data_IF_862589916580
#
_entry.id   IF_862589916580
#
_cell.length_a   1.000
_cell.length_b   1.000
_cell.length_c   1.000
_cell.angle_alpha   90.00
_cell.angle_beta   90.00
_cell.angle_gamma   90.00
#
_symmetry.space_group_name_H-M   'P 1'
#
loop_
_entity.id
_entity.type
_entity.pdbx_description
1 polymer ?
#
# COMPACT_ATOMS: atom_id res chain seq x y z
N UNK A 1 -5.11 2.64 4.54
CA UNK A 1 -5.22 4.20 4.42
C UNK A 1 -5.39 4.32 5.61
N UNK A 2 -5.14 6.41 5.58
CA UNK A 2 -5.52 6.81 6.59
C UNK A 2 -6.56 7.10 7.15
N UNK A 3 -7.68 6.58 6.60
CA UNK A 3 -9.30 6.61 6.04
C UNK A 3 -9.70 6.72 7.87
N UNK A 4 -9.56 5.82 8.34
CA UNK A 4 -10.37 5.29 9.97
C UNK A 4 -10.03 6.58 10.85
N UNK A 5 -8.52 7.02 10.74
CA UNK A 5 -8.19 8.04 11.76
C UNK A 5 -8.82 9.34 11.62
N UNK A 6 -9.15 9.66 9.61
CA UNK A 6 -9.33 10.66 9.28
C UNK A 6 -10.74 10.49 9.75
N UNK A 7 -11.90 9.70 9.44
CA UNK A 7 -13.17 9.33 9.88
C UNK A 7 -13.75 9.82 11.35
N UNK A 8 -12.41 9.28 12.15
CA UNK A 8 -12.85 9.75 13.76
C UNK A 8 -12.02 10.17 14.68
N UNK A 9 -11.90 11.70 13.82
CA UNK A 9 -11.16 12.92 14.84
C UNK A 9 -9.31 12.67 14.33
N UNK A 10 -9.29 11.77 13.83
CA UNK A 10 -7.63 11.57 13.76
C UNK A 10 -6.73 10.98 15.23
N UNK A 11 -7.88 10.04 16.33
CA UNK A 11 -7.44 9.70 17.16
C UNK A 11 -5.75 9.58 17.64
N UNK A 12 -5.88 10.87 18.53
CA UNK A 12 -4.76 11.79 18.91
C UNK A 12 -4.24 10.18 20.48
N UNK A 13 -4.96 9.68 21.11
CA UNK A 13 -4.70 9.12 22.22
C UNK A 13 -4.20 7.80 21.64
N UNK A 14 -4.35 7.27 19.57
CA UNK A 14 -3.81 6.08 19.61
C UNK A 14 -2.69 6.68 19.07
N UNK A 15 -2.15 7.92 18.39
CA UNK A 15 -1.35 8.10 17.98
C UNK A 15 0.24 8.30 19.22
N UNK A 16 -0.24 8.91 20.63
CA UNK A 16 0.43 9.34 21.73
C UNK A 16 0.80 8.06 21.91
N UNK A 17 0.16 6.89 21.82
CA UNK A 17 0.34 5.74 22.48
C UNK A 17 1.40 4.88 21.61
N UNK A 18 1.53 4.71 20.62
CA UNK A 18 2.25 4.08 19.61
C UNK A 18 3.71 4.34 19.59
N UNK A 19 4.55 3.09 19.26
CA UNK A 19 5.41 3.13 18.83
C UNK A 19 5.84 3.53 17.79
N UNK A 20 5.00 3.19 16.90
CA UNK A 20 5.29 3.30 15.19
C UNK A 20 4.13 3.03 14.52
N UNK A 21 3.82 3.27 13.44
CA UNK A 21 2.35 2.97 12.93
C UNK A 21 2.76 1.93 11.64
N UNK A 22 1.59 1.00 11.85
CA UNK A 22 1.30 0.01 10.87
C UNK A 22 0.31 1.04 9.58
N UNK A 23 0.63 0.92 8.73
CA UNK A 23 -0.19 1.53 7.90
C UNK A 23 -1.01 0.35 6.42
N UNK A 24 -1.82 0.44 6.56
CA UNK A 24 -2.33 -0.46 5.29
C UNK A 24 -2.53 0.60 4.52
N UNK A 25 -2.01 0.13 2.94
CA UNK A 25 -2.02 1.09 1.75
C UNK A 25 -2.49 0.77 0.76
N UNK A 26 -3.65 0.08 0.28
CA UNK A 26 -4.40 -0.65 -0.26
C UNK A 26 -5.31 0.91 -1.53
N UNK A 27 -4.32 1.31 -2.13
CA UNK A 27 -4.71 2.69 -3.58
C UNK A 27 -6.13 1.91 -4.40
N UNK A 28 -6.24 0.82 -4.51
CA UNK A 28 -7.18 0.05 -5.49
C UNK A 28 -8.77 0.19 -4.85
N UNK A 29 -8.38 0.57 -3.58
CA UNK A 29 -10.01 0.69 -2.88
C UNK A 29 -10.14 2.57 -3.02
N UNK A 30 -9.38 2.86 -3.32
CA UNK A 30 -9.83 4.59 -3.76
C UNK A 30 -11.09 5.01 -5.20
N UNK A 31 -11.95 5.54 -4.42
CA UNK A 31 -12.97 6.35 -5.12
C UNK A 31 -12.22 6.88 -6.26
N UNK A 32 -10.77 7.33 -6.56
CA UNK A 32 -10.02 8.01 -7.57
C UNK A 32 -9.34 6.66 -8.55
N UNK A 33 -9.36 5.63 -7.55
CA UNK A 33 -8.49 4.24 -8.38
C UNK A 33 -8.88 4.13 -9.98
N UNK A 34 -7.90 3.75 -10.66
CA UNK A 34 -8.28 3.71 -12.36
C UNK A 34 -6.71 2.31 -12.42
N UNK A 35 -5.84 2.68 -13.01
CA UNK A 35 -4.74 1.93 -13.20
C UNK A 35 -3.01 2.59 -12.66
N UNK A 36 -2.55 1.44 -12.08
CA UNK A 36 -1.01 1.73 -11.20
C UNK A 36 -0.48 3.26 -11.61
N UNK A 37 -0.16 3.75 -12.79
CA UNK A 37 0.65 4.03 -13.03
C UNK A 37 0.37 5.69 -12.47
N UNK A 38 -0.65 6.04 -12.27
CA UNK A 38 -0.98 7.32 -12.00
C UNK A 38 -1.90 7.19 -10.28
N UNK A 39 -1.43 6.03 -9.25
CA UNK A 39 -2.09 5.87 -8.70
C UNK A 39 -1.36 6.47 -6.83
N UNK A 40 0.45 6.59 -7.57
CA UNK A 40 1.37 7.50 -6.80
C UNK A 40 0.30 9.20 -5.87
N UNK A 41 -0.66 9.41 -6.53
CA UNK A 41 -0.63 10.06 -5.50
C UNK A 41 -1.82 9.74 -4.30
N UNK A 42 -2.16 9.06 -4.68
CA UNK A 42 -3.80 8.29 -3.79
C UNK A 42 -2.28 7.59 -2.61
N UNK A 43 -1.30 6.92 -2.84
CA UNK A 43 -0.50 6.65 -1.68
C UNK A 43 -0.16 7.75 -0.81
N UNK A 44 0.68 9.01 -1.85
CA UNK A 44 1.07 10.45 -1.18
C UNK A 44 0.24 10.86 0.06
N UNK A 45 -1.01 11.09 -0.45
CA UNK A 45 -2.35 11.82 -0.01
C UNK A 45 -2.50 10.75 1.63
N UNK A 46 -1.97 9.96 1.53
CA UNK A 46 -2.46 9.06 2.51
C UNK A 46 -1.28 8.75 3.57
N UNK A 47 0.04 8.59 2.78
CA UNK A 47 1.29 8.55 3.65
C UNK A 47 1.60 10.36 4.42
N UNK A 48 1.21 10.76 3.53
CA UNK A 48 1.53 12.52 3.89
C UNK A 48 0.58 13.07 5.07
N UNK A 49 -0.71 12.73 5.23
CA UNK A 49 -1.84 12.05 6.33
C UNK A 49 -0.82 11.85 7.91
N UNK A 50 -0.10 10.33 7.26
CA UNK A 50 0.16 10.14 8.68
C UNK A 50 1.78 10.62 9.09
N UNK A 51 2.26 11.11 8.09
CA UNK A 51 3.50 11.94 8.02
C UNK A 51 3.29 13.24 9.01
N UNK A 52 2.37 13.75 8.47
CA UNK A 52 2.14 15.07 9.66
C UNK A 52 1.62 14.87 10.89
N UNK A 53 0.90 13.78 10.94
CA UNK A 53 0.18 13.35 12.28
C UNK A 53 0.64 12.76 13.05
N UNK A 54 2.07 12.17 13.13
CA UNK A 54 2.42 10.57 13.94
C UNK A 54 4.02 11.22 14.33
N UNK A 55 4.12 12.50 14.44
CA UNK A 55 4.54 13.26 15.24
C UNK A 55 6.32 12.61 14.74
N UNK A 56 6.53 12.09 13.63
CA UNK A 56 7.73 11.99 13.26
C UNK A 56 8.00 10.64 13.70
N UNK A 57 7.25 9.45 14.29
CA UNK A 57 7.17 7.50 14.39
C UNK A 57 7.58 6.78 13.29
N UNK A 58 8.52 6.21 13.57
CA UNK A 58 8.87 4.96 12.08
C UNK A 58 7.13 4.60 12.00
N UNK A 59 7.46 4.87 10.19
CA UNK A 59 6.09 4.26 9.42
C UNK A 59 6.62 2.97 8.76
N UNK A 60 5.88 1.84 8.47
CA UNK A 60 5.86 1.02 7.65
C UNK A 60 4.50 0.47 7.01
N UNK A 61 4.40 0.29 5.65
CA UNK A 61 3.21 0.12 4.77
C UNK A 61 3.29 -1.26 4.94
N UNK A 62 2.75 -1.68 5.90
CA UNK A 62 2.45 -3.45 6.06
C UNK A 62 1.24 -4.20 4.82
N UNK A 63 -0.14 -3.85 5.12
CA UNK A 63 -0.61 -4.15 4.18
C UNK A 63 -0.55 -3.44 2.96
N UNK A 64 0.02 -3.53 2.25
CA UNK A 64 0.14 -2.55 1.00
C UNK A 64 0.05 -3.79 -0.55
N UNK A 65 -0.60 -3.02 -1.53
CA UNK A 65 -0.54 -3.95 -2.92
C UNK A 65 -1.38 -3.55 -3.56
N UNK A 66 -1.62 -4.38 -5.10
CA UNK A 66 -2.68 -3.67 -6.08
C UNK A 66 -2.87 -5.36 -6.36
N UNK A 67 -4.37 -5.79 -6.43
CA UNK A 67 -4.43 -7.01 -6.28
C UNK A 67 -4.82 -7.47 -8.08
N UNK A 68 -4.34 -8.53 -8.66
CA UNK A 68 -4.39 -8.98 -9.73
C UNK A 68 -5.43 -9.78 -10.45
N UNK A 69 -6.69 -9.47 -9.68
CA UNK A 69 -7.99 -10.42 -9.84
C UNK A 69 -8.95 -9.77 -8.47
N UNK A 70 -10.46 -9.48 -9.75
CA UNK A 70 -11.52 -9.21 -8.17
C UNK A 70 -12.23 -10.54 -7.50
N UNK A 71 -12.41 -10.20 -6.77
CA UNK A 71 -13.18 -11.56 -6.01
C UNK A 71 -14.43 -10.92 -5.48
N UNK A 72 -15.71 -11.64 -5.19
CA UNK A 72 -16.65 -10.86 -4.50
C UNK A 72 -16.23 -10.59 -3.05
N UNK A 73 -16.54 -8.94 -2.82
CA UNK A 73 -16.69 -8.51 -1.87
C UNK A 73 -15.32 -7.66 -1.22
N UNK A 74 -14.35 -7.43 -2.67
CA UNK A 74 -13.57 -7.21 -2.44
C UNK A 74 -13.10 -6.05 -3.91
N UNK A 75 -14.42 -5.84 -4.26
CA UNK A 75 -14.46 -4.79 -5.44
C UNK A 75 -13.77 -3.52 -5.24
N UNK A 76 -13.30 -2.85 -6.49
CA UNK A 76 -12.82 -1.51 -6.06
C UNK A 76 -13.78 -0.92 -5.98
N UNK A 77 -13.57 0.37 -5.24
CA UNK A 77 -15.04 1.49 -5.27
C UNK A 77 -15.03 2.70 -6.26
N UNK A 78 -14.31 2.37 -7.17
CA UNK A 78 -13.85 2.61 -8.93
C UNK A 78 -14.35 2.31 -9.63
N UNK A 79 -15.00 2.37 -11.03
CA UNK A 79 -15.21 1.52 -11.92
C UNK A 79 -14.12 1.10 -12.70
N UNK A 80 -13.16 2.66 -12.93
CA UNK A 80 -12.01 2.28 -13.27
C UNK A 80 -10.76 1.81 -13.26
N UNK A 81 -11.08 1.37 -11.80
CA UNK A 81 -9.83 0.72 -11.39
C UNK A 81 -9.77 -0.74 -11.83
N UNK A 82 -8.64 -0.97 -12.22
CA UNK A 82 -8.17 -2.24 -13.18
C UNK A 82 -7.51 -3.28 -12.22
N UNK A 83 -7.82 -4.73 -12.21
CA UNK A 83 -7.20 -5.64 -10.73
C UNK A 83 -6.55 -6.88 -12.39
N UNK A 84 -5.17 -6.92 -12.28
CA UNK A 84 -4.65 -7.87 -13.49
C UNK A 84 -2.86 -7.80 -12.91
N UNK A 85 -2.64 -8.82 -13.35
CA UNK A 85 -1.26 -9.15 -13.18
C UNK A 85 -0.26 -8.22 -13.44
N UNK A 86 -0.29 -7.46 -14.43
CA UNK A 86 0.47 -6.18 -14.98
C UNK A 86 0.15 -4.81 -13.60
N UNK A 87 -0.69 -4.66 -13.70
CA UNK A 87 -1.16 -3.63 -12.97
C UNK A 87 -0.11 -3.69 -10.80
N UNK A 88 -0.55 -5.17 -10.72
CA UNK A 88 -0.21 -5.78 -9.33
C UNK A 88 1.62 -5.11 -9.30
N UNK A 89 2.21 -6.05 -10.46
CA UNK A 89 3.34 -5.71 -10.58
C UNK A 89 4.35 -4.32 -10.65
N UNK A 90 3.44 -3.57 -11.57
CA UNK A 90 3.77 -2.32 -11.68
C UNK A 90 3.43 -1.56 -10.10
N UNK A 91 3.09 -1.78 -9.52
CA UNK A 91 2.69 -1.51 -7.96
C UNK A 91 4.09 -1.54 -7.10
N UNK A 92 3.74 -2.64 -7.26
CA UNK A 92 5.46 -2.71 -6.43
C UNK A 92 7.17 -2.12 -7.27
N UNK A 93 6.88 -2.18 -8.72
CA UNK A 93 7.59 -1.06 -9.29
C UNK A 93 7.59 0.22 -9.08
N UNK A 94 6.63 0.62 -8.87
CA UNK A 94 6.38 2.32 -8.37
C UNK A 94 6.64 2.47 -7.47
N UNK A 95 6.63 1.81 -6.62
CA UNK A 95 6.81 1.80 -5.16
C UNK A 95 8.64 1.92 -4.72
N UNK A 96 9.11 0.89 -5.83
CA UNK A 96 10.64 0.90 -6.39
C UNK A 96 11.22 2.18 -6.34
N UNK A 97 10.31 2.89 -7.34
CA UNK A 97 10.79 3.94 -8.08
C UNK A 97 10.82 5.35 -7.11
N UNK A 98 10.00 5.02 -6.00
CA UNK A 98 10.28 6.27 -4.71
C UNK A 98 10.97 5.62 -3.32
N UNK A 99 12.03 4.72 -3.78
CA UNK A 99 13.02 4.75 -3.06
C UNK A 99 13.50 6.00 -2.17
N UNK A 100 14.01 6.53 -3.02
CA UNK A 100 14.66 7.94 -2.35
C UNK A 100 13.67 8.51 -1.59
N UNK A 101 12.59 8.81 -2.39
CA UNK A 101 11.42 9.78 -1.61
C UNK A 101 11.02 8.84 0.15
N UNK A 102 11.01 7.66 -0.12
CA UNK A 102 10.79 7.03 1.48
C UNK A 102 11.67 7.31 2.64
N UNK A 103 13.06 7.13 1.62
CA UNK A 103 14.10 7.55 3.12
C UNK A 103 14.22 9.23 3.37
N UNK A 104 13.56 10.30 2.61
CA UNK A 104 13.59 11.20 2.56
C UNK A 104 12.54 11.67 3.92
N UNK A 105 11.29 10.73 4.18
CA UNK A 105 10.35 10.67 5.26
C UNK A 105 11.10 10.68 6.84
N UNK A 106 10.66 11.86 7.39
CA UNK A 106 10.88 11.18 9.22
C UNK A 106 10.49 10.08 9.77
N UNK A 107 10.97 10.32 10.73
CA UNK A 107 11.64 9.12 11.79
C UNK A 107 12.02 7.85 10.91
N UNK A 108 12.95 7.68 10.33
CA UNK A 108 13.46 6.60 9.74
C UNK A 108 13.10 6.87 7.86
N UNK A 109 12.70 7.22 7.74
CA UNK A 109 12.02 6.63 6.45
C UNK A 109 10.70 5.79 6.46
N UNK A 110 9.93 5.24 5.30
CA UNK A 110 8.67 4.65 5.31
C UNK A 110 9.54 3.03 4.91
N UNK A 111 9.28 2.20 5.41
CA UNK A 111 9.37 1.01 4.74
C UNK A 111 8.07 0.48 4.38
N UNK A 112 7.65 -0.84 3.27
CA UNK A 112 7.03 -1.38 3.20
C UNK A 112 6.88 -2.98 3.08
N UNK A 113 5.71 -3.21 2.65
CA UNK A 113 5.57 -5.26 3.26
C UNK A 113 4.32 -5.15 1.44
N UNK A 114 4.86 -6.24 1.25
CA UNK A 114 3.47 -7.07 0.27
C UNK A 114 2.36 -7.37 1.63
N UNK A 115 0.87 -6.82 0.90
CA UNK A 115 -0.33 -7.22 1.67
C UNK A 115 -0.13 -8.93 1.64
N UNK A 116 -0.23 -9.91 0.67
CA UNK A 116 -0.15 -10.79 0.82
C UNK A 116 0.81 -12.19 0.41
N UNK A 117 1.56 -13.10 0.69
CA UNK A 117 2.67 -14.51 0.09
C UNK A 117 1.98 -14.77 -0.82
N UNK A 118 0.55 -15.30 -1.12
CA UNK A 118 0.09 -16.13 -1.29
C UNK A 118 -1.19 -16.03 -1.73
N UNK A 119 -1.64 -16.41 -3.15
CA UNK A 119 -3.04 -15.78 -3.30
C UNK A 119 -4.41 -16.51 -3.08
N UNK A 120 -3.82 -17.94 -2.47
CA UNK A 120 -4.89 -19.16 -1.24
C UNK A 120 -5.22 -18.43 -0.44
N UNK A 121 -4.23 -17.56 0.06
CA UNK A 121 -4.40 -16.55 1.65
C UNK A 121 -5.29 -15.46 1.22
N UNK A 122 -5.81 -14.85 0.14
CA UNK A 122 -6.73 -13.54 -0.56
C UNK A 122 -6.29 -13.79 -1.99
N UNK A 123 -7.61 -13.92 -2.70
CA UNK A 123 -7.48 -13.71 -4.21
C UNK A 123 -6.83 -12.84 -4.75
N UNK A 124 -5.76 -12.78 -5.78
CA UNK A 124 -5.11 -11.37 -6.34
C UNK A 124 -4.17 -10.80 -5.65
N UNK A 125 -4.12 -10.89 -4.29
CA UNK A 125 -2.77 -9.91 -3.42
C UNK A 125 -1.61 -10.79 -3.44
N UNK A 126 -1.76 -11.94 -3.58
CA UNK A 126 -0.27 -13.29 -2.84
C UNK A 126 0.93 -12.67 -4.11
N UNK A 127 2.22 -12.45 -3.88
CA UNK A 127 3.07 -12.14 -4.93
C UNK A 127 3.05 -13.69 -5.71
N UNK A 128 2.98 -14.72 -4.80
CA UNK A 128 2.77 -16.58 -5.53
C UNK A 128 1.01 -16.14 -5.93
N UNK A 129 0.95 -17.05 -7.27
CA UNK A 129 -0.11 -17.49 -7.88
C UNK A 129 -0.53 -18.46 -6.94
N UNK A 130 -1.90 -18.97 -6.96
CA UNK A 130 -2.30 -20.30 -6.51
C UNK A 130 -1.72 -21.51 -7.11
N UNK A 131 -1.00 -21.74 -8.12
CA UNK A 131 -0.17 -22.59 -8.43
C UNK A 131 1.31 -22.72 -8.05
N UNK A 132 1.48 -21.60 -6.60
CA UNK A 132 2.56 -21.65 -5.70
C UNK A 132 3.79 -21.41 -6.84
N UNK A 133 3.68 -20.53 -7.57
CA UNK A 133 4.25 -19.65 -8.38
C UNK A 133 4.45 -18.14 -8.53
N UNK A 134 5.40 -17.50 -8.63
CA UNK A 134 5.44 -16.20 -8.91
C UNK A 134 4.83 -15.67 -9.67
N UNK A 135 3.90 -14.48 -9.79
CA UNK A 135 2.99 -13.88 -10.93
C UNK A 135 4.27 -13.35 -11.78
N UNK A 136 5.06 -12.55 -11.23
CA UNK A 136 6.17 -11.70 -12.11
C UNK A 136 7.11 -12.06 -11.24
N UNK A 137 8.54 -12.01 -11.36
CA UNK A 137 9.50 -11.53 -11.29
C UNK A 137 9.40 -10.34 -10.15
N UNK A 138 9.85 -10.71 -8.79
CA UNK A 138 9.73 -10.09 -7.73
C UNK A 138 10.93 -9.72 -6.84
N UNK A 139 11.57 -8.80 -6.94
CA UNK A 139 13.05 -8.53 -6.68
C UNK A 139 12.90 -7.00 -6.16
N UNK A 140 12.16 -6.60 -5.00
CA UNK A 140 12.40 -5.18 -4.35
C UNK A 140 13.49 -4.88 -3.72
N UNK A 141 13.90 -3.23 -4.18
CA UNK A 141 15.22 -2.34 -3.68
C UNK A 141 15.15 -2.43 -1.96
N UNK A 142 16.23 -2.98 -1.86
CA UNK A 142 16.72 -2.75 -0.27
C UNK A 142 17.83 -1.73 -0.10
N UNK A 143 18.23 -0.93 -1.28
CA UNK A 143 19.10 0.67 -1.55
C UNK A 143 18.33 1.57 -2.21
N UNK A 144 18.42 2.84 -2.04
CA UNK A 144 18.60 3.76 -2.87
C UNK A 144 19.96 4.26 -2.88
#
# INVERSE_FOLDING_TARGET
MAYSYQKYGGAPEVIDALNFVDAHMLPFFSQQASIVNVSWPLVLDNLDWFVTNVHGKKIYLSKNGWPSTNYSGVEPNSPDAVANVQNEHDYYTLLDSKCTYFKTVPGGGVGWFTHIYLDDMEPGYGIYGKNGKLKFPFSPKTSC
#
